data_IF_626536576042
#
_entry.id   IF_626536576042
#
_cell.length_a   1.000
_cell.length_b   1.000
_cell.length_c   1.000
_cell.angle_alpha   90.00
_cell.angle_beta   90.00
_cell.angle_gamma   90.00
#
_symmetry.space_group_name_H-M   'P 1'
#
loop_
_entity.id
_entity.type
_entity.pdbx_description
1 polymer ?
#
# COMPACT_ATOMS: atom_id res chain seq x y z
N UNK A 1 0.30 -31.36 2.04
CA UNK A 1 1.14 -32.00 1.58
C UNK A 1 1.20 -30.90 0.35
N UNK A 2 2.30 -29.42 0.97
CA UNK A 2 2.93 -28.26 0.00
C UNK A 2 4.09 -29.05 -0.92
N UNK A 3 3.81 -28.35 -2.14
CA UNK A 3 5.06 -28.12 -3.07
C UNK A 3 6.25 -27.91 -2.25
N UNK A 4 7.61 -28.26 -2.71
CA UNK A 4 8.33 -27.73 -1.80
C UNK A 4 8.72 -26.31 -2.78
N UNK A 5 8.82 -25.14 -1.86
CA UNK A 5 9.43 -23.83 -2.56
C UNK A 5 10.50 -23.91 -3.97
N UNK A 6 9.57 -23.32 -4.83
CA UNK A 6 10.62 -23.62 -6.16
C UNK A 6 10.94 -21.94 -6.46
N UNK A 7 12.40 -22.08 -7.08
CA UNK A 7 13.24 -20.74 -7.30
C UNK A 7 12.77 -20.34 -8.90
N UNK A 8 12.72 -19.40 -8.69
CA UNK A 8 12.59 -18.27 -9.87
C UNK A 8 13.99 -18.46 -10.55
N UNK A 9 13.92 -18.30 -11.86
CA UNK A 9 14.96 -18.72 -12.52
C UNK A 9 15.31 -16.84 -12.43
N UNK A 10 17.17 -16.57 -12.33
CA UNK A 10 17.59 -15.08 -11.74
C UNK A 10 17.68 -14.15 -12.73
N UNK A 11 16.91 -14.84 -14.19
CA UNK A 11 17.16 -13.95 -15.45
C UNK A 11 15.26 -13.56 -15.61
N UNK A 12 14.43 -14.19 -15.11
CA UNK A 12 12.82 -13.84 -15.19
C UNK A 12 12.65 -12.55 -14.24
N UNK A 13 12.40 -11.77 -15.21
CA UNK A 13 11.75 -10.13 -14.85
C UNK A 13 10.15 -10.66 -14.48
N UNK A 14 9.44 -10.14 -13.55
CA UNK A 14 8.83 -10.32 -13.15
C UNK A 14 7.76 -8.63 -13.30
N UNK A 15 6.65 -9.11 -14.17
CA UNK A 15 6.15 -7.87 -14.41
C UNK A 15 5.67 -7.37 -13.23
N UNK A 16 5.49 -5.69 -12.67
CA UNK A 16 5.05 -5.55 -11.25
C UNK A 16 3.55 -5.58 -11.30
N UNK A 17 3.16 -6.17 -9.85
CA UNK A 17 2.01 -6.81 -9.51
C UNK A 17 0.85 -5.66 -9.31
N UNK A 18 -0.30 -6.32 -9.94
CA UNK A 18 -1.54 -5.34 -9.74
C UNK A 18 -1.81 -4.69 -7.67
N UNK A 19 -2.41 -4.08 -7.43
CA UNK A 19 -2.46 -3.30 -6.18
C UNK A 19 -3.88 -4.51 -5.62
N UNK A 20 -3.03 -4.90 -4.76
CA UNK A 20 -3.78 -5.92 -3.96
C UNK A 20 -4.68 -5.58 -2.82
N UNK A 21 -6.01 -5.63 -3.30
CA UNK A 21 -6.81 -5.32 -2.10
C UNK A 21 -7.38 -7.05 -1.65
N UNK A 22 -7.55 -7.04 -0.09
CA UNK A 22 -7.88 -8.01 0.43
C UNK A 22 -8.60 -8.12 1.57
N UNK A 23 -9.51 -9.07 2.14
CA UNK A 23 -9.82 -8.63 3.64
C UNK A 23 -10.29 -10.32 4.10
N UNK A 24 -9.61 -10.43 5.26
CA UNK A 24 -9.45 -11.54 5.85
C UNK A 24 -10.43 -11.72 7.69
N UNK A 25 -10.98 -12.69 8.49
CA UNK A 25 -11.28 -12.94 9.51
C UNK A 25 -10.62 -13.65 10.31
N UNK A 26 -9.70 -13.24 11.81
CA UNK A 26 -9.23 -13.33 12.45
C UNK A 26 -9.97 -15.19 12.95
N UNK A 27 -10.89 -15.10 12.84
CA UNK A 27 -11.81 -15.87 12.98
C UNK A 27 -12.55 -17.10 12.31
N UNK A 28 -11.68 -16.67 10.83
CA UNK A 28 -11.73 -17.99 9.50
C UNK A 28 -10.20 -19.14 10.07
N UNK A 29 -10.26 -20.23 10.08
CA UNK A 29 -9.70 -21.08 10.36
C UNK A 29 -8.53 -20.99 8.95
N UNK A 30 -9.35 -20.50 7.70
CA UNK A 30 -8.43 -20.86 6.02
C UNK A 30 -7.95 -19.19 6.15
N UNK A 31 -8.13 -18.21 7.31
CA UNK A 31 -7.29 -17.15 7.32
C UNK A 31 -5.37 -17.18 7.50
N UNK A 32 -5.31 -18.86 8.11
CA UNK A 32 -4.28 -18.74 8.38
C UNK A 32 -3.07 -18.24 7.43
N UNK A 33 -2.19 -17.54 8.27
CA UNK A 33 -0.65 -17.02 7.71
C UNK A 33 -1.22 -15.63 6.76
N UNK A 34 -2.17 -15.13 6.84
CA UNK A 34 -1.93 -13.54 6.34
C UNK A 34 -1.12 -12.55 7.29
N UNK A 35 -0.41 -13.00 8.50
CA UNK A 35 0.98 -12.10 8.87
C UNK A 35 1.98 -12.16 7.81
N UNK A 36 2.09 -13.68 7.49
CA UNK A 36 3.31 -14.07 6.87
C UNK A 36 3.23 -13.26 5.29
N UNK A 37 1.83 -13.27 4.64
CA UNK A 37 1.68 -12.24 3.31
C UNK A 37 1.68 -10.84 3.43
N UNK A 38 1.36 -10.55 4.60
CA UNK A 38 1.09 -8.33 4.84
C UNK A 38 2.32 -8.18 5.17
N UNK A 39 3.35 -9.48 5.41
CA UNK A 39 5.01 -9.10 5.53
C UNK A 39 5.42 -9.11 4.55
N UNK A 40 5.62 -10.24 3.36
CA UNK A 40 6.10 -10.52 2.03
C UNK A 40 5.46 -8.96 1.36
N UNK A 41 4.15 -8.90 1.38
CA UNK A 41 4.25 -7.29 1.19
C UNK A 41 4.26 -6.24 0.94
N UNK A 42 4.59 -6.07 2.53
CA UNK A 42 5.37 -4.66 3.11
C UNK A 42 7.41 -5.11 2.50
N UNK A 43 7.17 -6.08 2.50
CA UNK A 43 9.34 -6.42 2.61
C UNK A 43 9.37 -6.26 1.18
N UNK A 44 8.09 -6.97 0.46
CA UNK A 44 8.93 -6.70 -1.76
C UNK A 44 8.21 -5.39 -1.89
N UNK A 45 7.98 -4.42 -1.15
CA UNK A 45 7.00 -2.94 -1.62
C UNK A 45 6.28 -3.27 -2.68
N UNK A 46 5.12 -4.21 -2.03
CA UNK A 46 4.33 -4.14 -3.23
C UNK A 46 2.93 -3.78 -2.20
N UNK A 47 2.03 -2.72 -3.17
CA UNK A 47 0.71 -2.09 -2.77
C UNK A 47 -0.05 -3.14 -2.01
N UNK A 48 -0.49 -2.83 -1.31
CA UNK A 48 -1.21 -3.91 -0.54
C UNK A 48 -2.47 -2.79 0.60
N UNK A 49 -3.87 -3.29 0.40
CA UNK A 49 -4.81 -2.57 1.14
C UNK A 49 -5.54 -4.08 1.86
N UNK A 50 -5.32 -3.88 3.08
CA UNK A 50 -5.75 -5.09 3.75
C UNK A 50 -6.89 -5.00 4.87
N UNK A 51 -8.00 -5.08 5.20
CA UNK A 51 -8.68 -5.21 6.04
C UNK A 51 -9.29 -6.48 6.86
N UNK A 52 -9.49 -6.49 8.11
CA UNK A 52 -9.78 -7.90 8.60
C UNK A 52 -10.99 -6.94 10.01
N UNK A 53 -11.14 -8.27 10.49
CA UNK A 53 -12.57 -8.14 11.64
C UNK A 53 -13.36 -9.52 11.63
N UNK A 54 -13.86 -9.90 12.87
CA UNK A 54 -14.82 -11.04 13.39
C UNK A 54 -16.26 -11.82 12.58
N UNK A 55 -15.68 -11.36 11.21
CA UNK A 55 -16.63 -11.72 10.34
C UNK A 55 -17.24 -13.47 9.98
N UNK A 56 -16.13 -14.48 10.40
CA UNK A 56 -15.64 -15.18 9.77
C UNK A 56 -15.67 -15.95 8.20
N UNK A 57 -15.57 -16.89 7.82
CA UNK A 57 -15.58 -17.05 6.36
C UNK A 57 -16.83 -16.74 5.68
N UNK A 58 -17.11 -15.71 5.44
CA UNK A 58 -18.43 -14.72 4.94
C UNK A 58 -17.96 -14.41 3.22
N UNK A 59 -18.69 -14.63 2.67
CA UNK A 59 -18.85 -14.46 1.22
C UNK A 59 -19.80 -13.33 0.80
N UNK A 60 -20.26 -12.55 1.94
CA UNK A 60 -21.42 -11.64 2.12
C UNK A 60 -20.59 -10.37 2.21
N UNK A 61 -20.60 -9.26 1.54
CA UNK A 61 -19.81 -8.13 1.09
C UNK A 61 -21.07 -7.01 2.28
N UNK A 62 -21.84 -7.50 2.38
CA UNK A 62 -23.23 -6.73 3.37
C UNK A 62 -23.03 -6.55 4.55
N UNK A 63 -22.45 -7.98 4.93
CA UNK A 63 -21.99 -8.75 6.11
C UNK A 63 -20.86 -8.18 6.77
N UNK A 64 -19.78 -8.28 5.81
CA UNK A 64 -18.46 -8.15 6.06
C UNK A 64 -18.22 -6.19 6.75
N UNK A 65 -18.85 -5.46 5.66
CA UNK A 65 -18.90 -4.02 6.02
C UNK A 65 -19.98 -3.42 7.00
N UNK A 66 -20.96 -4.65 7.72
CA UNK A 66 -21.25 -4.43 8.96
C UNK A 66 -20.03 -4.26 10.50
N UNK A 67 -19.07 -4.59 10.02
CA UNK A 67 -17.87 -5.07 10.26
C UNK A 67 -16.34 -4.06 10.11
N UNK A 68 -16.40 -4.20 9.61
CA UNK A 68 -14.71 -3.43 9.23
C UNK A 68 -15.86 -2.39 7.37
N UNK A 69 -16.19 -1.45 7.60
CA UNK A 69 -16.76 -0.49 6.58
C UNK A 69 -15.41 0.41 5.88
N UNK A 70 -14.62 -0.12 5.98
CA UNK A 70 -13.15 0.56 5.13
C UNK A 70 -13.28 0.06 3.64
N UNK A 71 -13.39 -1.46 3.78
CA UNK A 71 -13.13 -2.52 2.61
C UNK A 71 -14.16 -1.50 1.41
N UNK A 72 -14.36 -0.45 1.56
CA UNK A 72 -15.34 0.23 0.46
C UNK A 72 -14.55 1.23 -0.22
N UNK A 73 -13.91 1.53 0.79
CA UNK A 73 -13.39 2.88 0.72
C UNK A 73 -12.41 3.16 -0.52
N UNK A 74 -11.30 2.38 -0.55
CA UNK A 74 -10.45 2.20 -1.83
C UNK A 74 -10.93 2.48 -3.07
N UNK A 75 -10.82 3.52 -4.00
CA UNK A 75 -11.59 3.19 -5.92
C UNK A 75 -10.58 2.37 -6.46
N UNK A 76 -10.60 1.53 -6.45
CA UNK A 76 -9.80 0.15 -7.21
C UNK A 76 -9.80 0.42 -8.65
N UNK A 77 -11.01 1.47 -9.50
CA UNK A 77 -11.49 1.57 -10.62
C UNK A 77 -10.42 2.76 -11.20
N UNK A 78 -10.21 3.56 -9.90
CA UNK A 78 -9.03 4.55 -10.46
C UNK A 78 -7.64 3.93 -10.84
N UNK A 79 -6.96 2.78 -10.60
CA UNK A 79 -6.29 2.17 -10.70
C UNK A 79 -5.85 2.12 -12.37
N UNK A 80 -5.15 2.40 -13.18
CA UNK A 80 -5.02 2.59 -14.35
C UNK A 80 -3.59 1.09 -14.55
N UNK A 81 -4.05 0.58 -15.78
CA UNK A 81 -2.91 -0.19 -16.13
C UNK A 81 -1.30 0.65 -16.69
N UNK A 82 -1.90 1.79 -17.07
CA UNK A 82 -0.56 2.95 -18.15
C UNK A 82 -0.53 4.23 -16.83
N UNK A 83 -0.22 3.60 -15.70
CA UNK A 83 0.05 4.84 -15.02
C UNK A 83 0.50 4.41 -13.51
N UNK A 84 1.63 4.75 -13.52
CA UNK A 84 2.22 4.74 -11.63
C UNK A 84 1.16 4.85 -10.63
N UNK A 85 1.98 3.92 -9.46
CA UNK A 85 1.34 4.29 -8.24
C UNK A 85 1.78 4.12 -7.23
N UNK A 86 1.95 4.62 -5.61
CA UNK A 86 2.55 4.59 -4.84
C UNK A 86 2.30 3.33 -4.33
N UNK A 87 3.28 2.92 -3.09
CA UNK A 87 3.17 1.84 -2.33
C UNK A 87 3.74 2.37 -1.02
N UNK A 88 2.52 2.12 -0.07
CA UNK A 88 2.77 2.69 1.40
C UNK A 88 3.57 1.14 2.02
N UNK A 89 4.40 1.36 2.90
CA UNK A 89 4.98 0.02 3.64
C UNK A 89 5.52 1.03 5.29
N UNK A 90 5.63 0.19 6.21
CA UNK A 90 6.11 0.41 7.22
C UNK A 90 4.86 1.76 7.93
N UNK A 91 3.81 2.03 7.60
CA UNK A 91 2.62 2.82 8.02
C UNK A 91 2.60 3.04 9.29
N UNK A 92 2.63 4.20 10.02
CA UNK A 92 1.89 4.60 11.62
C UNK A 92 0.67 4.02 11.90
N UNK A 93 -0.20 4.15 10.73
CA UNK A 93 -1.43 3.79 11.29
C UNK A 93 -2.46 2.52 10.77
N UNK A 94 -1.29 1.61 10.27
CA UNK A 94 -1.62 0.25 10.34
C UNK A 94 -2.25 -0.38 11.90
N UNK A 95 -2.60 -1.12 11.74
CA UNK A 95 -3.68 -2.13 12.57
C UNK A 95 -2.66 -2.99 13.22
N UNK A 96 -2.50 -3.47 14.45
CA UNK A 96 -1.79 -4.63 14.55
C UNK A 96 -2.70 -5.83 14.31
N UNK A 97 -1.47 -6.56 13.64
CA UNK A 97 -2.35 -7.96 12.73
C UNK A 97 -2.62 -8.92 14.13
N UNK A 98 -3.71 -9.31 14.27
CA UNK A 98 -4.16 -10.38 14.79
C UNK A 98 -3.59 -11.85 14.57
N UNK A 99 -2.64 -12.21 13.49
CA UNK A 99 -2.33 -13.07 13.38
C UNK A 99 -1.22 -13.28 13.80
N UNK A 100 -0.34 -14.40 14.04
CA UNK A 100 -1.71 -16.07 14.64
C UNK A 100 -2.29 -16.00 15.92
N UNK A 101 -1.77 -14.79 16.66
CA UNK A 101 -1.94 -14.99 18.08
C UNK A 101 -3.15 -14.67 19.08
N UNK A 102 -4.28 -13.82 17.77
CA UNK A 102 -5.62 -13.43 17.96
C UNK A 102 -6.49 -13.57 17.51
N UNK A 103 -6.70 -15.33 17.11
CA UNK A 103 -7.89 -15.73 16.13
C UNK A 103 -9.02 -15.58 16.62
N UNK A 104 -9.56 -15.45 18.15
CA UNK A 104 -10.45 -15.59 18.54
C UNK A 104 -11.10 -14.00 19.01
N UNK A 105 -10.29 -13.11 18.75
CA UNK A 105 -10.51 -11.49 19.10
C UNK A 105 -11.38 -10.54 17.95
N UNK A 106 -11.99 -9.29 18.65
CA UNK A 106 -12.90 -8.54 17.88
C UNK A 106 -12.30 -8.01 17.77
N UNK A 107 -10.87 -7.43 17.36
CA UNK A 107 -10.54 -6.08 16.52
C UNK A 107 -10.94 -6.49 15.11
N UNK A 108 -11.10 -5.37 14.73
CA UNK A 108 -11.38 -4.57 13.37
C UNK A 108 -10.24 -3.60 13.02
N UNK A 109 -9.16 -3.95 11.73
CA UNK A 109 -8.15 -2.92 11.81
C UNK A 109 -7.74 -3.34 10.26
N UNK A 110 -6.85 -2.81 9.84
CA UNK A 110 -6.35 -2.86 8.28
C UNK A 110 -5.22 -2.14 8.20
N UNK A 111 -4.39 -2.32 6.60
CA UNK A 111 -3.09 -1.78 6.40
C UNK A 111 -3.59 -1.24 5.33
N UNK A 112 -2.79 0.13 5.27
CA UNK A 112 -2.39 1.45 4.21
C UNK A 112 -4.04 1.93 3.83
N UNK A 113 -5.28 1.22 4.30
CA UNK A 113 -6.73 1.97 3.80
C UNK A 113 -6.77 3.32 3.89
N UNK A 114 -6.07 4.28 4.57
CA UNK A 114 -6.61 5.77 4.20
C UNK A 114 -5.56 6.51 3.39
N UNK A 115 -4.38 5.91 2.68
CA UNK A 115 -3.81 6.32 2.12
C UNK A 115 -4.12 6.54 0.41
N UNK A 116 -4.43 7.76 -0.18
CA UNK A 116 -4.99 8.25 -1.41
C UNK A 116 -3.71 8.88 -2.19
N UNK A 117 -3.38 8.61 -3.49
CA UNK A 117 -2.78 9.78 -4.74
C UNK A 117 -3.78 9.84 -5.77
N UNK A 118 -2.95 10.89 -6.51
CA UNK A 118 -3.18 11.36 -8.06
C UNK A 118 -2.13 11.58 -8.47
N UNK A 119 -2.27 10.69 -10.05
CA UNK A 119 -1.14 11.25 -10.94
C UNK A 119 -1.41 12.75 -11.51
N UNK A 120 0.16 13.33 -11.11
CA UNK A 120 0.31 14.51 -11.77
C UNK A 120 0.91 15.00 -13.26
N UNK A 121 2.33 14.03 -13.23
CA UNK A 121 2.76 14.45 -14.26
C UNK A 121 3.87 12.86 -14.50
N UNK A 122 4.41 12.42 -15.28
CA UNK A 122 5.19 11.56 -15.55
C UNK A 122 5.95 11.53 -17.04
N UNK A 123 7.06 12.35 -16.77
CA UNK A 123 7.79 12.60 -17.98
C UNK A 123 8.97 11.74 -18.07
N UNK A 124 10.10 11.90 -19.27
CA UNK A 124 11.51 11.45 -19.00
C UNK A 124 12.35 11.78 -17.65
N UNK A 125 12.26 13.00 -16.77
CA UNK A 125 12.83 13.68 -16.34
C UNK A 125 12.10 13.71 -14.66
N UNK A 126 11.19 13.45 -14.77
CA UNK A 126 10.13 14.24 -13.51
C UNK A 126 9.17 13.15 -13.61
N UNK A 127 8.84 12.44 -12.57
CA UNK A 127 7.39 12.05 -12.12
C UNK A 127 6.86 12.88 -10.79
N UNK A 128 5.83 13.45 -10.92
CA UNK A 128 4.61 13.88 -9.87
C UNK A 128 3.55 13.38 -9.74
N UNK A 129 2.98 12.91 -8.19
CA UNK A 129 1.92 12.61 -7.84
C UNK A 129 1.52 13.32 -6.38
N UNK A 130 0.30 13.61 -6.24
CA UNK A 130 -0.01 14.07 -5.27
C UNK A 130 -0.46 12.87 -3.94
N UNK A 131 -0.23 13.26 -3.00
CA UNK A 131 -0.69 12.02 -1.96
C UNK A 131 -1.24 12.97 -0.65
N UNK A 132 -2.44 11.98 -0.55
CA UNK A 132 -2.92 12.21 0.58
C UNK A 132 -3.71 11.08 1.48
N UNK A 133 -4.21 11.72 2.88
CA UNK A 133 -4.96 10.42 3.56
C UNK A 133 -6.38 10.73 2.91
N UNK A 134 -7.28 9.99 3.32
CA UNK A 134 -9.09 9.83 2.77
C UNK A 134 -9.46 10.78 3.85
N UNK A 135 -10.72 11.61 3.31
CA UNK A 135 -10.61 12.67 4.31
C UNK A 135 -11.93 12.22 4.94
N UNK A 136 -12.39 12.34 6.14
CA UNK A 136 -13.56 11.97 6.76
C UNK A 136 -15.13 12.89 6.05
N UNK A 137 -15.11 13.54 5.50
CA UNK A 137 -15.90 14.59 4.91
C UNK A 137 -16.40 13.86 3.48
N UNK A 138 -15.08 12.73 3.00
CA UNK A 138 -15.42 12.12 2.02
C UNK A 138 -15.75 10.58 1.69
N UNK A 139 -15.36 10.35 3.05
CA UNK A 139 -15.34 8.78 3.43
C UNK A 139 -16.28 8.51 4.52
N UNK A 140 -17.06 7.54 4.17
CA UNK A 140 -18.34 7.25 5.34
C UNK A 140 -17.62 6.15 6.16
N UNK A 141 -17.00 6.04 7.07
CA UNK A 141 -16.72 4.63 7.94
C UNK A 141 -16.66 5.22 9.66
N UNK A 142 -16.44 4.30 10.19
CA UNK A 142 -16.24 4.32 11.50
C UNK A 142 -15.10 4.33 12.00
N UNK A 143 -14.25 4.04 11.51
CA UNK A 143 -12.86 4.09 11.99
C UNK A 143 -12.09 5.78 12.01
N UNK A 144 -11.74 5.76 13.20
CA UNK A 144 -10.65 7.30 13.04
C UNK A 144 -9.76 7.22 12.24
N UNK A 145 -10.08 8.49 11.39
CA UNK A 145 -8.84 8.58 10.26
C UNK A 145 -8.12 9.79 10.57
N UNK A 146 -6.84 9.37 10.64
CA UNK A 146 -5.87 10.07 11.33
C UNK A 146 -5.27 11.19 10.65
N UNK A 147 -5.23 12.17 11.38
CA UNK A 147 -4.73 13.57 10.84
C UNK A 147 -3.33 13.57 10.09
N UNK A 148 -2.49 12.83 10.73
CA UNK A 148 -1.11 12.54 9.76
C UNK A 148 -1.06 11.26 9.99
N UNK A 149 -0.23 10.62 8.75
CA UNK A 149 0.41 9.25 8.67
C UNK A 149 1.83 9.33 8.66
N UNK A 150 2.89 8.34 8.73
CA UNK A 150 4.05 8.63 8.62
C UNK A 150 3.97 7.02 7.44
N UNK A 151 4.62 6.81 6.15
CA UNK A 151 4.66 5.38 5.74
C UNK A 151 6.06 5.67 4.54
N UNK A 152 6.88 4.52 4.54
CA UNK A 152 7.67 4.70 3.61
C UNK A 152 7.19 4.39 2.43
N UNK A 153 7.10 5.10 1.11
CA UNK A 153 6.42 5.52 -0.48
C UNK A 153 7.61 4.82 -1.46
N UNK A 154 7.33 3.50 -1.65
CA UNK A 154 7.61 3.15 -3.18
C UNK A 154 7.15 3.17 -4.54
N UNK A 155 7.64 3.68 -5.50
CA UNK A 155 7.07 4.01 -6.66
C UNK A 155 6.98 3.42 -8.23
N UNK A 156 6.05 2.37 -8.10
CA UNK A 156 5.76 1.24 -9.05
C UNK A 156 4.98 1.98 -10.58
N UNK A 157 5.28 0.81 -11.54
CA UNK A 157 4.70 1.42 -12.92
C UNK A 157 5.09 2.82 -13.60
N UNK A 158 6.12 3.52 -13.33
CA UNK A 158 6.75 4.57 -13.52
C UNK A 158 6.35 3.88 -15.11
N UNK A 159 5.96 5.20 -16.24
CA UNK A 159 5.74 5.17 -17.12
C UNK A 159 7.12 5.59 -18.18
N UNK A 160 7.30 6.90 -17.73
CA UNK A 160 8.62 7.34 -18.33
C UNK A 160 9.65 7.85 -17.57
N UNK A 161 9.97 8.45 -16.86
CA UNK A 161 10.40 8.47 -15.85
C UNK A 161 11.42 7.09 -15.02
N UNK A 162 11.89 6.75 -15.54
CA UNK A 162 12.51 5.22 -15.38
C UNK A 162 14.32 5.32 -14.41
N UNK A 163 14.58 4.77 -13.26
CA UNK A 163 15.55 4.65 -12.91
C UNK A 163 16.42 3.03 -12.73
N UNK A 164 17.65 3.45 -13.23
CA UNK A 164 18.46 2.11 -13.57
C UNK A 164 18.79 1.90 -11.93
N UNK A 165 19.27 0.38 -11.45
CA UNK A 165 20.08 -0.03 -10.61
C UNK A 165 21.21 1.01 -9.80
N UNK A 166 20.93 1.44 -8.43
CA UNK A 166 21.91 2.40 -7.71
C UNK A 166 21.39 3.80 -8.22
N UNK A 167 20.93 4.34 -9.43
CA UNK A 167 20.77 5.33 -10.22
C UNK A 167 20.19 6.59 -8.98
N UNK A 168 20.93 7.61 -8.89
CA UNK A 168 20.40 8.85 -7.95
C UNK A 168 19.11 9.72 -8.18
N UNK A 169 18.50 9.50 -7.61
CA UNK A 169 16.94 10.70 -7.74
C UNK A 169 16.90 11.61 -6.42
N UNK A 170 16.72 12.93 -6.73
CA UNK A 170 15.94 13.44 -6.11
C UNK A 170 14.84 14.20 -5.58
N UNK A 171 13.88 14.47 -4.30
CA UNK A 171 12.74 13.69 -4.20
C UNK A 171 12.18 15.62 -3.50
N UNK A 172 10.94 15.80 -3.60
CA UNK A 172 10.30 17.16 -2.77
C UNK A 172 9.19 16.39 -2.31
N UNK A 173 8.60 16.96 -1.43
CA UNK A 173 7.57 16.44 -0.84
C UNK A 173 6.80 18.10 0.76
N UNK A 174 6.21 18.73 -0.04
CA UNK A 174 6.11 19.68 0.30
C UNK A 174 7.23 20.52 0.91
N UNK A 175 7.31 21.23 2.32
CA UNK A 175 9.04 21.04 2.61
C UNK A 175 10.12 20.35 2.39
N UNK A 176 9.62 19.47 2.75
CA UNK A 176 10.57 18.25 2.63
C UNK A 176 11.17 17.70 1.56
N UNK A 177 12.77 17.70 1.64
CA UNK A 177 13.55 17.48 0.54
C UNK A 177 14.39 16.35 0.67
N UNK A 178 14.86 15.41 -0.17
CA UNK A 178 16.09 14.81 -0.17
C UNK A 178 16.60 14.01 -1.05
N UNK A 179 17.55 13.17 -1.52
CA UNK A 179 17.81 12.28 -2.62
C UNK A 179 18.27 10.97 -1.99
N UNK A 180 17.94 10.49 -3.13
CA UNK A 180 18.17 8.85 -2.74
C UNK A 180 18.64 7.97 -4.15
N UNK A 181 18.58 6.45 -3.80
CA UNK A 181 19.42 5.88 -4.64
C UNK A 181 18.01 4.66 -4.59
N UNK A 182 17.77 4.43 -6.38
CA UNK A 182 17.17 3.24 -6.27
C UNK A 182 17.96 1.89 -6.54
N UNK A 183 16.87 0.81 -5.75
CA UNK A 183 17.29 -0.08 -5.40
C UNK A 183 17.97 -1.21 -6.63
N UNK A 184 18.31 -2.59 -6.33
CA UNK A 184 18.87 -2.94 -7.29
C UNK A 184 17.63 -3.66 -8.54
N UNK A 185 16.24 -3.50 -7.93
CA UNK A 185 15.23 -3.47 -9.18
C UNK A 185 15.06 -2.18 -9.57
N UNK A 186 15.53 -0.92 -9.30
CA UNK A 186 15.47 0.21 -10.27
C UNK A 186 14.40 1.33 -9.13
N UNK A 187 14.26 1.03 -8.49
CA UNK A 187 12.22 0.73 -7.41
C UNK A 187 13.34 2.01 -6.78
N UNK A 188 12.39 3.61 -7.02
CA UNK A 188 12.62 4.63 -6.18
C UNK A 188 11.77 4.47 -4.87
N UNK A 189 12.40 4.68 -3.63
CA UNK A 189 11.64 4.83 -2.17
C UNK A 189 12.01 5.77 -1.36
N UNK A 190 10.99 6.34 -0.84
CA UNK A 190 11.38 7.72 -0.27
C UNK A 190 11.16 7.18 1.23
N UNK A 191 11.93 7.41 2.40
CA UNK A 191 11.46 6.62 4.03
C UNK A 191 10.65 7.58 4.54
N UNK A 192 9.64 7.29 5.17
CA UNK A 192 8.93 7.95 6.64
C UNK A 192 8.31 9.04 6.04
N UNK A 193 7.70 9.46 4.44
CA UNK A 193 6.72 11.17 4.64
C UNK A 193 5.67 10.78 4.93
N UNK A 194 5.88 11.79 6.07
CA UNK A 194 4.51 12.44 6.90
C UNK A 194 3.45 12.65 6.13
N UNK A 195 2.18 12.23 5.42
CA UNK A 195 1.11 12.11 4.64
C UNK A 195 -0.17 12.77 5.75
N UNK A 196 -0.95 14.00 5.24
CA UNK A 196 -2.04 14.23 5.73
C UNK A 196 -3.45 14.44 4.82
N UNK A 197 -4.34 14.79 5.08
CA UNK A 197 -5.47 14.76 4.58
C UNK A 197 -4.87 16.11 3.25
N UNK A 198 -4.51 16.65 4.24
CA UNK A 198 -4.16 18.38 2.54
C UNK A 198 -3.61 17.59 1.51
N UNK A 199 -3.71 17.43 0.57
CA UNK A 199 -3.33 17.00 -0.77
C UNK A 199 -1.75 17.85 -1.07
N UNK A 200 -0.35 17.09 -0.57
CA UNK A 200 1.05 17.65 -0.89
C UNK A 200 1.85 16.80 -2.01
N UNK A 201 2.32 17.32 -2.86
CA UNK A 201 2.97 16.63 -4.16
C UNK A 201 4.62 16.28 -4.44
N UNK A 202 4.12 15.38 -3.97
CA UNK A 202 5.49 14.50 -4.37
C UNK A 202 6.57 14.62 -5.73
N UNK A 203 7.22 15.10 -6.09
CA UNK A 203 7.91 15.45 -7.03
C UNK A 203 9.53 14.59 -6.82
N UNK A 204 9.83 13.71 -7.67
CA UNK A 204 11.03 12.88 -7.93
C UNK A 204 11.77 13.27 -9.65
N UNK A 205 12.84 13.30 -9.65
CA UNK A 205 13.35 14.06 -10.62
C UNK A 205 15.07 13.26 -10.47
N UNK A 206 15.52 12.66 -11.63
CA UNK A 206 16.89 12.36 -11.59
C UNK A 206 18.10 13.12 -11.60
#
# INVERSE_FOLDING_TARGET
MGFPPQSLPATLKLPDPPVAIDYSAQNDSWSNGHDRFVKAMNDRKYALYFYWGPFGHANNHAAIEKVNDLINTFDWLSVKKNEAYPVFANASCNGNLPWPDDLKGKSVGQINAFFRWKNLTDTKGRLEMSLFLAMPATTKTTFEIPKEASADVSLRRIQNTHFGPGETFKWTYGTARGEGKADASGLVTIPGLKITSAPSTLTVVR
#
